data_IF_185191861434
#
_entry.id   IF_185191861434
#
_cell.length_a   1.000
_cell.length_b   1.000
_cell.length_c   1.000
_cell.angle_alpha   90.00
_cell.angle_beta   90.00
_cell.angle_gamma   90.00
#
_symmetry.space_group_name_H-M   'P 1'
#
loop_
_entity.id
_entity.type
_entity.pdbx_description
1 polymer ?
#
# COMPACT_ATOMS: atom_id res chain seq x y z
N UNK A 1 -0.33 -34.70 45.38
CA UNK A 1 0.86 -34.88 45.61
C UNK A 1 2.10 -34.53 44.45
N UNK A 2 2.72 -33.48 44.60
CA UNK A 2 4.25 -33.19 44.29
C UNK A 2 5.01 -33.79 45.46
N UNK A 3 6.25 -33.98 45.07
CA UNK A 3 7.39 -32.85 44.50
C UNK A 3 8.47 -33.04 43.53
N UNK A 4 9.21 -32.18 42.63
CA UNK A 4 9.98 -31.29 42.43
C UNK A 4 11.16 -31.67 42.66
N UNK A 5 12.01 -31.33 42.21
CA UNK A 5 13.74 -31.15 41.86
C UNK A 5 14.09 -30.75 40.88
N UNK A 6 14.61 -29.11 41.25
CA UNK A 6 15.35 -28.12 40.70
C UNK A 6 16.70 -28.24 40.15
N UNK A 7 17.50 -27.84 38.86
CA UNK A 7 18.48 -27.29 38.86
C UNK A 7 19.03 -26.84 37.71
N UNK A 8 19.50 -25.44 37.88
CA UNK A 8 19.22 -24.37 36.66
C UNK A 8 20.74 -24.06 35.96
N UNK A 9 20.48 -23.49 34.71
CA UNK A 9 21.28 -22.05 34.02
C UNK A 9 22.35 -22.46 33.62
N UNK A 10 22.70 -22.38 32.53
CA UNK A 10 23.19 -21.44 31.39
C UNK A 10 24.15 -22.35 30.23
N UNK A 11 23.54 -21.26 28.92
CA UNK A 11 24.62 -20.10 28.40
C UNK A 11 22.88 -20.03 27.32
N UNK A 12 22.47 -18.85 27.44
CA UNK A 12 22.27 -18.28 25.76
C UNK A 12 23.31 -17.70 25.32
N UNK A 13 23.50 -18.44 23.97
CA UNK A 13 24.29 -17.71 22.68
C UNK A 13 22.85 -17.29 21.63
N UNK A 14 23.42 -15.72 21.34
CA UNK A 14 22.73 -15.42 20.20
C UNK A 14 22.64 -15.81 18.91
N UNK A 15 22.40 -16.85 18.12
CA UNK A 15 22.46 -17.12 16.86
C UNK A 15 21.53 -16.22 15.72
N UNK A 16 22.38 -15.08 15.47
CA UNK A 16 21.73 -14.58 14.32
C UNK A 16 22.03 -14.86 13.23
N UNK A 17 21.50 -15.80 12.94
CA UNK A 17 21.48 -16.78 11.48
C UNK A 17 20.58 -16.45 10.43
N UNK A 18 19.28 -16.78 11.19
CA UNK A 18 17.71 -16.51 10.78
C UNK A 18 17.61 -15.88 9.44
N UNK A 19 18.21 -14.42 9.39
CA UNK A 19 18.26 -13.57 8.03
C UNK A 19 19.37 -13.74 7.22
N UNK A 20 19.88 -14.54 7.33
CA UNK A 20 20.87 -15.02 5.82
C UNK A 20 20.33 -16.07 4.89
N UNK A 21 19.33 -16.64 5.61
CA UNK A 21 18.84 -17.84 4.46
C UNK A 21 17.42 -17.41 3.85
N UNK A 22 16.61 -16.00 4.15
CA UNK A 22 15.75 -15.63 3.19
C UNK A 22 16.46 -14.72 1.81
N UNK A 23 17.57 -14.35 2.31
CA UNK A 23 18.55 -13.40 0.75
C UNK A 23 18.72 -14.16 -0.11
N UNK A 24 18.92 -15.55 0.09
CA UNK A 24 20.08 -16.66 -0.95
C UNK A 24 18.61 -17.32 -1.83
N UNK A 25 17.41 -17.07 -1.74
CA UNK A 25 16.48 -17.41 -2.10
C UNK A 25 16.02 -16.57 -3.59
N UNK A 26 16.67 -15.75 -4.35
CA UNK A 26 16.27 -15.17 -5.22
C UNK A 26 17.73 -14.72 -5.74
N UNK A 27 18.53 -14.88 -6.15
CA UNK A 27 19.66 -14.67 -7.11
C UNK A 27 19.15 -14.03 -8.67
N UNK A 28 19.26 -12.73 -8.78
CA UNK A 28 19.73 -11.73 -9.72
C UNK A 28 18.61 -11.56 -10.72
N UNK A 29 18.06 -10.10 -10.62
CA UNK A 29 18.34 -8.98 -12.09
C UNK A 29 18.23 -7.86 -11.40
N UNK A 30 19.12 -6.94 -11.21
CA UNK A 30 19.00 -5.84 -10.89
C UNK A 30 20.41 -5.46 -11.58
N UNK A 31 20.37 -5.15 -13.16
CA UNK A 31 21.01 -4.24 -14.06
C UNK A 31 20.84 -3.12 -13.75
N UNK A 32 21.72 -2.11 -13.36
CA UNK A 32 21.89 -0.82 -12.88
C UNK A 32 21.71 -0.07 -14.86
N UNK A 33 20.46 0.60 -14.98
CA UNK A 33 20.50 1.43 -16.40
C UNK A 33 20.14 3.12 -15.38
N UNK A 34 21.24 3.68 -15.93
CA UNK A 34 21.47 4.96 -15.99
C UNK A 34 20.42 5.48 -16.56
N UNK A 35 19.10 6.04 -16.24
CA UNK A 35 18.31 6.38 -17.36
C UNK A 35 18.11 8.45 -16.95
N UNK A 36 18.90 9.28 -17.74
CA UNK A 36 18.23 10.65 -17.97
C UNK A 36 17.13 11.01 -18.52
N UNK A 37 16.33 11.25 -18.09
CA UNK A 37 15.46 11.86 -18.64
C UNK A 37 15.12 13.40 -18.48
N UNK A 38 15.56 13.86 -19.82
CA UNK A 38 15.26 14.85 -20.51
C UNK A 38 13.74 15.54 -20.25
N UNK A 39 13.53 16.51 -19.77
CA UNK A 39 12.02 16.74 -19.80
C UNK A 39 11.96 17.37 -21.31
N UNK A 40 10.96 16.76 -22.18
CA UNK A 40 10.50 17.62 -23.31
C UNK A 40 9.27 17.80 -22.95
N UNK A 41 8.92 19.20 -23.12
CA UNK A 41 7.16 20.15 -23.26
C UNK A 41 6.88 20.14 -24.42
N UNK A 42 5.58 19.10 -25.05
CA UNK A 42 4.57 19.69 -25.53
C UNK A 42 3.66 18.80 -25.26
N UNK A 43 2.21 19.73 -24.87
CA UNK A 43 0.61 19.43 -25.06
C UNK A 43 -0.24 18.75 -25.20
N UNK A 44 -0.73 18.09 -23.79
CA UNK A 44 -2.06 18.49 -24.05
C UNK A 44 -2.88 18.16 -22.58
N UNK A 45 -3.70 18.98 -22.19
CA UNK A 45 -4.61 18.92 -20.62
C UNK A 45 -3.96 19.25 -19.40
N UNK A 46 -4.57 20.32 -19.43
CA UNK A 46 -4.11 21.31 -17.94
C UNK A 46 -5.12 20.28 -16.75
N UNK A 47 -5.40 19.67 -16.78
CA UNK A 47 -6.25 19.14 -15.30
C UNK A 47 -5.30 18.31 -14.48
N UNK A 48 -4.75 17.07 -14.99
CA UNK A 48 -3.87 16.30 -14.28
C UNK A 48 -2.63 16.99 -13.61
N UNK A 49 -2.58 18.03 -13.62
CA UNK A 49 -2.09 18.43 -12.58
C UNK A 49 -1.88 18.50 -11.01
N UNK A 50 -0.88 16.68 -11.17
CA UNK A 50 -0.46 15.84 -10.29
C UNK A 50 -1.37 15.91 -8.70
N UNK A 51 -2.47 15.11 -9.08
CA UNK A 51 -3.30 14.66 -7.73
C UNK A 51 -2.47 14.42 -6.27
N UNK A 52 -0.87 14.22 -6.30
CA UNK A 52 -0.36 14.40 -5.33
C UNK A 52 -0.06 15.50 -4.73
N UNK A 53 0.43 16.80 -5.65
CA UNK A 53 0.12 18.05 -5.25
C UNK A 53 -0.86 18.99 -4.36
N UNK A 54 -2.07 18.55 -4.66
CA UNK A 54 -3.42 18.55 -4.28
C UNK A 54 -3.67 17.79 -2.65
N UNK A 55 -2.92 16.51 -2.82
CA UNK A 55 -3.47 15.65 -1.84
C UNK A 55 -2.30 16.19 -0.85
N UNK A 56 -1.07 17.11 -0.92
CA UNK A 56 -0.37 17.75 0.00
C UNK A 56 -0.95 18.66 0.55
N UNK A 57 -1.75 19.42 -0.13
CA UNK A 57 -2.33 20.84 -0.12
C UNK A 57 -3.21 20.70 1.08
N UNK A 58 -4.17 19.86 0.32
CA UNK A 58 -5.05 19.06 1.36
C UNK A 58 -4.40 18.63 2.89
N UNK A 59 -3.42 18.12 2.67
CA UNK A 59 -3.20 17.14 4.09
C UNK A 59 -2.61 18.38 5.22
N UNK A 60 -2.29 19.68 4.29
CA UNK A 60 -1.72 20.53 5.17
C UNK A 60 -2.63 21.45 5.75
N UNK A 61 -4.04 21.65 5.12
CA UNK A 61 -5.18 22.39 5.36
C UNK A 61 -5.35 21.63 6.49
N UNK A 62 -6.02 20.05 6.38
CA UNK A 62 -6.46 19.58 7.46
C UNK A 62 -6.02 19.46 8.87
N UNK A 63 -4.16 19.53 9.19
CA UNK A 63 -3.44 19.72 10.04
C UNK A 63 -3.70 20.90 10.57
N UNK A 64 -3.90 22.07 9.72
CA UNK A 64 -4.03 23.39 10.34
C UNK A 64 -5.30 24.07 11.19
N UNK A 65 -6.11 23.27 10.41
CA UNK A 65 -7.93 22.93 11.39
C UNK A 65 -7.48 21.51 12.48
N UNK A 66 -7.02 20.64 12.16
CA UNK A 66 -6.88 19.57 13.14
C UNK A 66 -5.53 19.01 13.56
N UNK A 67 -4.65 20.27 14.41
CA UNK A 67 -3.67 19.90 15.07
C UNK A 67 -3.67 17.98 15.55
N UNK A 68 -3.95 17.91 16.45
CA UNK A 68 -4.17 16.71 16.42
C UNK A 68 -3.74 15.18 15.71
N UNK A 69 -4.08 15.45 14.37
CA UNK A 69 -3.72 14.87 13.10
C UNK A 69 -2.36 15.11 12.70
N UNK A 70 -1.31 15.87 13.03
CA UNK A 70 -0.23 15.85 12.77
C UNK A 70 0.47 14.98 12.37
N UNK A 71 0.78 14.12 13.50
CA UNK A 71 1.84 12.66 13.27
C UNK A 71 0.90 11.75 12.21
N UNK A 72 -0.05 11.77 12.45
CA UNK A 72 -0.84 10.66 11.38
C UNK A 72 -0.92 11.59 9.86
N UNK A 73 -1.41 12.64 9.86
CA UNK A 73 -1.04 13.26 7.64
C UNK A 73 0.85 13.14 7.65
N UNK A 74 1.45 13.35 8.68
CA UNK A 74 3.20 13.45 8.73
C UNK A 74 3.73 12.07 8.17
N UNK A 75 3.26 10.88 8.99
CA UNK A 75 3.44 9.59 8.85
C UNK A 75 2.94 8.53 7.47
N UNK A 76 1.95 9.36 6.79
CA UNK A 76 0.83 8.89 5.78
C UNK A 76 1.43 9.28 4.63
N UNK A 77 1.52 10.64 4.44
CA UNK A 77 1.45 11.59 3.51
C UNK A 77 2.71 12.35 3.39
N UNK A 78 2.99 13.51 4.02
CA UNK A 78 3.94 14.66 4.03
C UNK A 78 5.16 13.77 4.26
N UNK A 79 6.10 12.83 4.75
CA UNK A 79 7.04 12.45 4.55
C UNK A 79 6.74 11.58 3.68
N UNK A 80 6.19 11.54 2.76
CA UNK A 80 6.69 10.38 1.11
C UNK A 80 7.03 11.43 0.54
N UNK A 81 7.81 11.03 -0.74
CA UNK A 81 8.11 11.45 -1.86
C UNK A 81 7.19 11.65 -3.01
N UNK A 82 6.24 10.79 -3.05
CA UNK A 82 5.61 10.55 -4.05
C UNK A 82 4.56 9.60 -3.93
N UNK A 83 3.33 9.42 -4.43
CA UNK A 83 2.01 9.26 -3.97
C UNK A 83 2.02 7.00 -3.95
N UNK A 84 2.92 6.31 -5.10
CA UNK A 84 3.06 5.22 -5.02
C UNK A 84 3.91 4.56 -3.56
N UNK A 85 4.79 5.57 -2.83
CA UNK A 85 5.70 5.43 -1.63
C UNK A 85 4.45 5.52 -0.82
N UNK A 86 3.51 6.78 -0.56
CA UNK A 86 2.58 6.63 0.61
C UNK A 86 1.00 5.93 0.45
N UNK A 87 1.30 5.64 -0.98
CA UNK A 87 0.37 4.17 -0.92
C UNK A 87 0.73 2.91 -0.39
N UNK A 88 1.76 2.81 -0.86
CA UNK A 88 2.66 1.16 -0.20
C UNK A 88 2.75 1.38 1.20
N UNK A 89 2.56 3.02 1.87
CA UNK A 89 2.91 2.71 3.18
C UNK A 89 1.60 2.37 4.13
N UNK A 90 0.11 3.55 3.60
CA UNK A 90 -1.05 3.17 3.93
C UNK A 90 -1.44 1.96 4.07
N UNK A 91 -1.05 1.20 2.63
CA UNK A 91 -1.32 -0.46 2.71
C UNK A 91 -0.88 -0.97 3.99
N UNK A 92 0.31 -0.94 3.67
CA UNK A 92 1.15 -1.89 4.42
C UNK A 92 0.94 -2.33 6.17
N UNK A 93 0.52 -0.53 5.97
CA UNK A 93 0.11 -0.49 7.75
C UNK A 93 -0.98 -0.99 7.99
N UNK A 94 -2.10 -0.90 6.64
CA UNK A 94 -3.47 -1.66 7.55
C UNK A 94 -3.82 -2.83 6.91
N UNK A 95 -2.84 -3.33 6.38
CA UNK A 95 -3.03 -4.77 6.09
C UNK A 95 -1.80 -5.92 6.70
N UNK A 96 -0.90 -5.24 7.62
CA UNK A 96 0.05 -5.73 9.00
C UNK A 96 -0.79 -6.55 9.70
N UNK A 97 -0.27 -7.85 9.49
CA UNK A 97 -0.55 -8.28 11.49
C UNK A 97 0.98 -8.59 12.25
N UNK A 98 0.86 -9.26 13.50
CA UNK A 98 2.04 -9.29 13.99
C UNK A 98 3.04 -10.35 13.71
N UNK A 99 2.18 -11.11 12.52
CA UNK A 99 2.99 -12.12 11.78
C UNK A 99 3.60 -11.78 10.46
N UNK A 100 2.87 -10.80 10.52
CA UNK A 100 3.58 -10.29 8.88
C UNK A 100 3.36 -8.29 8.68
N UNK A 101 4.99 -8.44 9.20
CA UNK A 101 5.02 -6.78 9.33
C UNK A 101 5.09 -6.09 8.16
N UNK A 102 4.54 -4.97 8.92
CA UNK A 102 4.53 -3.90 7.65
C UNK A 102 5.50 -3.16 6.77
N UNK A 103 7.12 -3.54 7.17
CA UNK A 103 8.04 -2.97 6.54
C UNK A 103 8.06 -4.11 5.52
N UNK A 104 7.94 -5.26 5.62
CA UNK A 104 7.80 -7.06 4.09
C UNK A 104 6.67 -6.26 3.27
N UNK A 105 5.93 -5.84 3.61
CA UNK A 105 4.36 -5.57 2.89
C UNK A 105 4.89 -4.28 2.57
N UNK A 106 5.34 -3.33 3.09
CA UNK A 106 5.86 -1.90 1.96
C UNK A 106 6.78 -2.29 1.38
N UNK A 107 7.87 -3.05 1.09
CA UNK A 107 9.33 -3.43 0.27
C UNK A 107 8.13 -4.22 -0.84
N UNK A 108 7.69 -5.16 -0.74
CA UNK A 108 6.30 -6.16 -1.58
C UNK A 108 5.67 -4.90 -2.43
N UNK A 109 4.64 -3.86 -1.53
CA UNK A 109 3.82 -3.16 -2.24
C UNK A 109 4.62 -2.37 -3.12
N UNK A 110 5.77 -1.40 -2.92
CA UNK A 110 6.32 -0.22 -3.38
C UNK A 110 7.12 -1.02 -5.17
N UNK A 111 7.91 -2.04 -4.68
CA UNK A 111 8.21 -3.11 -5.78
C UNK A 111 7.16 -3.38 -6.98
N UNK A 112 6.18 -3.47 -6.38
CA UNK A 112 4.99 -3.95 -7.64
C UNK A 112 4.10 -2.45 -8.31
N UNK A 113 3.95 -2.01 -7.38
CA UNK A 113 3.51 -0.31 -7.72
C UNK A 113 4.74 0.89 -8.92
N UNK A 114 5.75 0.20 -8.27
CA UNK A 114 7.28 0.52 -9.62
C UNK A 114 7.27 -0.14 -10.65
N UNK A 115 7.06 -1.22 -10.97
CA UNK A 115 6.90 -2.61 -11.84
C UNK A 115 5.83 -2.29 -12.67
N UNK A 116 4.59 -1.48 -12.34
CA UNK A 116 3.11 -1.49 -12.88
C UNK A 116 2.69 -0.59 -12.65
N UNK A 117 2.94 0.89 -13.50
CA UNK A 117 2.90 2.03 -13.86
C UNK A 117 1.34 2.54 -14.01
N UNK A 118 0.78 1.15 -14.43
CA UNK A 118 -0.71 1.28 -15.41
C UNK A 118 -1.54 0.82 -13.83
N UNK A 119 -0.71 1.00 -12.29
CA UNK A 119 -1.63 0.71 -11.63
C UNK A 119 -1.75 1.92 -10.67
N UNK A 120 -1.05 2.75 -10.85
CA UNK A 120 -1.18 4.11 -10.34
C UNK A 120 -1.78 5.20 -11.39
N UNK A 121 -1.89 4.81 -12.41
CA UNK A 121 -2.88 5.66 -13.49
C UNK A 121 -4.14 5.20 -12.81
N UNK A 122 -4.53 3.87 -13.06
CA UNK A 122 -5.88 3.25 -12.01
C UNK A 122 -6.35 3.80 -10.89
N UNK A 123 -4.98 4.25 -9.88
CA UNK A 123 -4.99 4.85 -8.47
C UNK A 123 -5.80 6.54 -8.67
N UNK A 124 -5.10 7.27 -10.03
CA UNK A 124 -5.61 8.98 -10.21
C UNK A 124 -6.62 8.53 -10.64
N UNK A 125 -7.17 7.79 -11.08
CA UNK A 125 -8.61 7.60 -11.42
C UNK A 125 -9.86 7.32 -10.83
N UNK A 126 -9.13 6.90 -9.40
CA UNK A 126 -10.07 5.75 -8.71
C UNK A 126 -10.40 7.24 -8.02
N UNK A 127 -9.15 7.92 -7.44
CA UNK A 127 -9.63 9.02 -6.58
C UNK A 127 -10.10 10.28 -7.15
N UNK A 128 -10.10 10.12 -8.47
CA UNK A 128 -10.90 11.27 -9.12
C UNK A 128 -12.71 10.62 -9.04
N UNK A 129 -12.50 9.50 -9.41
CA UNK A 129 -14.03 9.27 -9.49
C UNK A 129 -14.65 9.16 -7.68
N UNK A 130 -13.75 9.08 -7.24
CA UNK A 130 -14.53 9.05 -5.55
C UNK A 130 -14.73 10.67 -5.44
N UNK A 131 -14.40 11.84 -5.84
CA UNK A 131 -13.94 12.97 -5.29
C UNK A 131 -15.19 13.56 -6.49
N UNK A 132 -15.13 12.85 -7.75
CA UNK A 132 -16.67 13.58 -8.31
C UNK A 132 -17.69 12.86 -8.08
N UNK A 133 -17.77 11.94 -7.33
CA UNK A 133 -19.24 10.78 -7.14
C UNK A 133 -20.17 10.75 -6.01
N UNK A 134 -19.03 10.97 -5.11
CA UNK A 134 -19.51 10.73 -3.67
C UNK A 134 -19.77 12.09 -3.40
N UNK A 135 -20.72 12.30 -2.89
CA UNK A 135 -21.00 14.11 -1.83
C UNK A 135 -20.02 14.02 -0.70
N UNK A 136 -19.75 12.78 0.04
CA UNK A 136 -19.24 12.30 1.21
C UNK A 136 -17.69 12.88 1.21
N UNK A 137 -16.72 12.67 -0.16
CA UNK A 137 -15.70 12.74 -0.64
C UNK A 137 -15.38 14.21 0.29
N UNK A 138 -14.81 14.32 1.01
CA UNK A 138 -14.42 16.09 1.33
C UNK A 138 -12.85 16.06 0.49
N UNK A 139 -12.00 15.46 0.16
CA UNK A 139 -10.72 15.67 -0.55
C UNK A 139 -10.27 14.36 -0.79
N UNK A 140 -9.36 14.58 -1.51
CA UNK A 140 -8.27 13.37 -2.48
C UNK A 140 -7.54 12.57 -1.25
N UNK A 141 -7.30 13.27 -0.61
CA UNK A 141 -6.52 13.05 1.15
C UNK A 141 -7.39 11.89 1.99
N UNK A 142 -8.40 12.53 2.15
CA UNK A 142 -9.84 11.91 2.77
C UNK A 142 -10.11 10.50 2.56
N UNK A 143 -10.08 10.85 0.51
CA UNK A 143 -10.56 9.25 0.18
C UNK A 143 -9.23 8.33 0.24
N UNK A 144 -8.32 9.00 -0.11
CA UNK A 144 -7.04 7.73 0.05
C UNK A 144 -6.80 7.39 1.78
N UNK A 145 -6.93 7.96 2.85
CA UNK A 145 -6.53 7.57 3.74
C UNK A 145 -7.72 6.90 4.62
N UNK A 146 -8.71 7.06 4.47
CA UNK A 146 -10.58 6.44 4.97
C UNK A 146 -11.43 5.67 4.02
N UNK A 147 -10.75 6.00 3.01
CA UNK A 147 -12.22 5.36 1.77
C UNK A 147 -11.25 3.43 1.95
N UNK A 148 -11.96 2.44 2.50
CA UNK A 148 -11.40 1.44 3.04
C UNK A 148 -12.32 0.37 1.39
N UNK A 149 -13.09 1.19 0.61
CA UNK A 149 -13.19 0.43 -0.64
C UNK A 149 -12.26 1.19 -1.51
N UNK A 150 -11.75 2.35 -1.75
CA UNK A 150 -10.43 2.26 -2.08
C UNK A 150 -9.57 1.58 -2.15
N UNK A 151 -9.18 1.97 -0.52
CA UNK A 151 -7.71 0.72 -0.57
C UNK A 151 -7.76 -0.67 -0.54
N UNK A 152 -9.07 -1.41 -0.03
CA UNK A 152 -9.63 -2.68 -0.80
C UNK A 152 -9.06 -2.56 -2.57
N UNK A 153 -9.82 -2.06 -3.26
CA UNK A 153 -9.20 -1.88 -4.99
C UNK A 153 -8.03 -1.78 -5.44
N UNK A 154 -7.47 -0.71 -4.55
CA UNK A 154 -5.91 -0.75 -4.97
C UNK A 154 -4.99 -2.25 -4.66
N UNK A 155 -5.34 -2.34 -3.34
CA UNK A 155 -4.96 -3.77 -2.96
C UNK A 155 -5.11 -4.92 -4.09
N UNK A 156 -6.34 -4.86 -4.05
CA UNK A 156 -6.70 -5.90 -5.34
C UNK A 156 -5.62 -5.75 -6.17
N UNK A 157 -5.69 -4.38 -6.97
CA UNK A 157 -4.64 -4.21 -8.21
C UNK A 157 -3.34 -5.31 -8.18
N UNK A 158 -2.89 -4.56 -6.97
CA UNK A 158 -1.45 -5.20 -6.54
C UNK A 158 -0.93 -7.09 -6.01
N UNK A 159 -2.78 -7.48 -5.72
CA UNK A 159 -2.67 -9.04 -5.36
C UNK A 159 -3.17 -9.34 -7.29
N UNK A 160 -3.63 -9.21 -7.70
CA UNK A 160 -3.82 -9.52 -8.98
C UNK A 160 -2.36 -9.52 -10.23
N UNK A 161 -1.84 -8.29 -10.21
CA UNK A 161 -0.20 -8.53 -10.62
C UNK A 161 0.11 -9.56 -10.10
N UNK A 162 0.70 -10.15 -8.91
CA UNK A 162 0.94 -11.39 -8.15
C UNK A 162 0.66 -12.28 -8.64
N UNK A 163 -1.13 -12.52 -8.87
CA UNK A 163 -1.27 -13.33 -9.35
C UNK A 163 -0.98 -13.62 -10.77
N UNK A 164 -1.06 -12.84 -11.25
CA UNK A 164 -0.65 -13.39 -12.72
C UNK A 164 0.76 -13.28 -13.04
N UNK A 165 2.03 -13.58 -11.88
CA UNK A 165 3.32 -13.53 -11.98
C UNK A 165 3.54 -15.20 -11.19
N UNK A 166 2.39 -16.16 -11.42
CA UNK A 166 2.25 -17.48 -10.71
C UNK A 166 2.33 -17.03 -8.63
N UNK A 167 2.62 -15.65 -8.49
CA UNK A 167 2.44 -15.90 -7.47
C UNK A 167 1.65 -15.84 -5.95
N UNK A 168 0.94 -16.92 -6.88
CA UNK A 168 -1.00 -17.21 -6.29
C UNK A 168 -1.08 -17.49 -4.67
N UNK A 169 0.04 -17.84 -4.17
CA UNK A 169 -0.28 -18.29 -2.39
C UNK A 169 0.03 -16.77 -1.69
N UNK A 170 0.79 -15.84 -2.60
CA UNK A 170 1.20 -14.24 -2.01
C UNK A 170 -0.10 -13.60 -1.97
N UNK A 171 -0.77 -13.74 -3.51
CA UNK A 171 -1.93 -12.78 -3.64
C UNK A 171 -3.20 -13.33 -3.25
N UNK A 172 -2.90 -14.55 -2.21
CA UNK A 172 -4.51 -15.02 -2.01
C UNK A 172 -4.71 -14.53 -0.41
N UNK A 173 -3.19 -14.62 -0.36
CA UNK A 173 -2.62 -13.90 1.34
C UNK A 173 -3.36 -12.44 1.60
N UNK A 174 -2.80 -12.17 0.34
CA UNK A 174 -3.59 -10.26 0.54
C UNK A 174 -4.95 -10.00 0.50
N UNK A 175 -5.34 -10.82 -0.30
CA UNK A 175 -6.91 -10.98 -0.91
C UNK A 175 -7.76 -11.31 0.88
N UNK A 176 -6.87 -12.44 1.36
CA UNK A 176 -7.36 -12.49 3.03
C UNK A 176 -7.66 -11.47 4.03
N UNK A 177 -6.14 -10.76 3.72
CA UNK A 177 -5.91 -9.37 4.72
C UNK A 177 -6.86 -8.33 3.83
N UNK A 178 -6.88 -8.19 2.80
CA UNK A 178 -8.34 -6.87 2.42
C UNK A 178 -9.45 -7.81 2.69
N UNK A 179 -9.68 -8.56 2.69
CA UNK A 179 -10.91 -9.18 3.53
C UNK A 179 -11.36 -8.77 4.83
N UNK A 180 -10.30 -9.50 5.92
CA UNK A 180 -10.14 -9.14 7.23
C UNK A 180 -10.27 -7.25 7.52
N UNK A 181 -9.56 -6.49 7.00
CA UNK A 181 -9.38 -5.48 7.02
C UNK A 181 -10.27 -4.26 6.56
N UNK A 182 -11.03 -4.90 5.26
CA UNK A 182 -11.49 -3.77 4.56
C UNK A 182 -13.49 -4.37 4.41
N UNK A 183 -13.60 -5.94 5.09
CA UNK A 183 -14.99 -6.63 4.44
C UNK A 183 -15.07 -6.65 3.25
N UNK A 184 -13.90 -6.54 2.07
CA UNK A 184 -13.84 -6.80 0.94
C UNK A 184 -13.30 -7.90 0.42
N UNK A 185 -14.14 -8.75 -0.57
CA UNK A 185 -13.52 -9.98 -0.86
C UNK A 185 -13.35 -10.31 -2.52
N UNK A 186 -12.25 -9.76 -2.63
CA UNK A 186 -12.05 -9.82 -4.03
C UNK A 186 -11.06 -10.59 -4.57
N UNK A 187 -11.60 -11.99 -5.65
CA UNK A 187 -10.57 -12.96 -5.56
C UNK A 187 -9.69 -12.52 -6.50
N UNK A 188 -8.23 -12.83 -6.25
CA UNK A 188 -7.12 -11.88 -7.17
C UNK A 188 -7.08 -12.15 -8.76
N UNK A 189 -7.43 -12.96 -9.14
CA UNK A 189 -7.92 -13.77 -10.36
C UNK A 189 -8.44 -12.73 -11.40
N UNK A 190 -9.66 -11.96 -10.54
CA UNK A 190 -10.99 -11.29 -11.17
C UNK A 190 -9.81 -9.98 -12.14
N UNK A 191 -10.66 -9.75 -13.22
CA UNK A 191 -9.81 -7.97 -13.51
C UNK A 191 -11.20 -7.24 -13.66
N UNK A 192 -10.73 -5.93 -12.78
CA UNK A 192 -10.92 -4.44 -12.47
C UNK A 192 -10.97 -3.52 -13.53
N UNK A 193 -11.78 -2.88 -13.70
CA UNK A 193 -11.79 -1.63 -14.48
C UNK A 193 -10.93 -0.50 -13.68
N UNK A 194 -10.63 0.63 -14.07
CA UNK A 194 -10.88 2.36 -13.22
C UNK A 194 -11.61 3.39 -13.46
N UNK A 195 -11.29 4.03 -12.55
CA UNK A 195 -12.59 4.92 -12.14
C UNK A 195 -13.59 3.85 -11.37
N UNK A 196 -13.15 3.55 -10.45
CA UNK A 196 -14.08 2.54 -9.40
C UNK A 196 -14.17 3.40 -8.27
N UNK A 197 -15.65 3.26 -8.27
CA UNK A 197 -15.86 3.54 -6.24
C UNK A 197 -16.40 2.71 -5.87
N UNK A 198 -16.35 2.13 -4.61
CA UNK A 198 -17.01 1.29 -3.92
C UNK A 198 -17.18 2.35 -2.85
N UNK A 199 -18.65 2.42 -3.12
CA UNK A 199 -19.04 2.87 -1.76
C UNK A 199 -20.01 1.73 -0.84
N UNK A 200 -19.72 2.52 0.61
CA UNK A 200 -20.29 1.66 2.10
C UNK A 200 -19.19 0.46 2.00
N UNK A 201 -18.63 -0.45 0.92
CA UNK A 201 -17.71 -1.68 0.54
C UNK A 201 -17.97 -2.81 1.83
N UNK A 202 -19.05 -2.63 2.65
CA UNK A 202 -18.96 -3.98 4.03
C UNK A 202 -19.65 -5.01 3.42
N UNK A 203 -19.17 -5.99 2.72
CA UNK A 203 -19.34 -7.50 1.99
C UNK A 203 -19.56 -7.56 1.35
N UNK A 204 -18.71 -7.01 0.09
CA UNK A 204 -18.19 -6.97 -0.73
C UNK A 204 -17.10 -7.74 -1.20
#
# INVERSE_FOLDING_TARGET
MAPCIYTSNTHLSQDDNSRSRYMNLFPDRIQRTHITKTYNSNSLDGEDDDVWVKMLEEAKSDVEQEPILSNYYYSSITSHRSLDTALANILSVKLSTLTLQSNTLFELFIGVLQESPEIMESVKRDLLAAKERDPACLSYVHCFLSFKGFLACQSHRIAHKLWSQDRKILASLIQNRVSEAFAVDIHPGAKIGDGILLDHATGW
#
